data_IF_578812663531
#
_entry.id   IF_578812663531
#
_cell.length_a   1.000
_cell.length_b   1.000
_cell.length_c   1.000
_cell.angle_alpha   90.00
_cell.angle_beta   90.00
_cell.angle_gamma   90.00
#
_symmetry.space_group_name_H-M   'P 1'
#
loop_
_entity.id
_entity.type
_entity.pdbx_description
1 polymer ?
#
# COMPACT_ATOMS: atom_id res chain seq x y z
N UNK A 1 18.40 -30.55 0.96
CA UNK A 1 17.65 -31.06 -0.28
C UNK A 1 17.87 -29.95 -1.28
N UNK A 2 18.31 -30.30 -2.08
CA UNK A 2 18.86 -29.33 -3.53
C UNK A 2 17.35 -29.12 -4.52
N UNK A 3 17.24 -28.08 -4.59
CA UNK A 3 15.56 -27.42 -5.25
C UNK A 3 15.90 -28.11 -6.40
N UNK A 4 14.92 -28.74 -6.85
CA UNK A 4 14.88 -29.11 -8.84
C UNK A 4 15.17 -28.10 -9.79
N UNK A 5 15.96 -27.81 -9.94
CA UNK A 5 16.31 -26.86 -11.39
C UNK A 5 15.77 -27.15 -12.29
N UNK A 6 14.63 -26.05 -12.69
CA UNK A 6 13.69 -26.30 -14.07
C UNK A 6 14.24 -26.40 -15.04
N UNK A 7 13.88 -26.99 -15.72
CA UNK A 7 14.36 -26.81 -17.47
C UNK A 7 14.72 -25.57 -18.29
N UNK A 8 15.91 -25.20 -19.43
CA UNK A 8 15.74 -24.07 -19.74
C UNK A 8 14.59 -23.93 -21.04
N UNK A 9 13.83 -23.05 -21.04
CA UNK A 9 12.45 -23.06 -21.74
C UNK A 9 13.28 -23.35 -23.39
N UNK A 10 13.97 -22.98 -23.77
CA UNK A 10 14.82 -22.20 -25.02
C UNK A 10 15.45 -24.16 -25.54
N UNK A 11 16.14 -24.14 -24.99
CA UNK A 11 16.83 -25.64 -25.22
C UNK A 11 16.44 -27.04 -23.70
N UNK A 12 16.00 -26.69 -23.29
CA UNK A 12 15.57 -28.08 -22.11
C UNK A 12 16.93 -28.45 -21.07
N UNK A 13 18.21 -27.60 -21.42
CA UNK A 13 19.36 -27.81 -20.22
C UNK A 13 18.81 -27.25 -18.95
N UNK A 14 19.58 -27.77 -17.66
CA UNK A 14 19.35 -26.91 -16.40
C UNK A 14 19.28 -25.13 -16.48
N UNK A 15 18.06 -24.78 -15.97
CA UNK A 15 18.42 -23.47 -16.64
C UNK A 15 18.23 -22.53 -15.29
N UNK A 16 19.23 -21.73 -14.75
CA UNK A 16 19.70 -21.41 -13.24
C UNK A 16 19.59 -19.77 -14.04
N UNK A 17 19.24 -19.12 -14.72
CA UNK A 17 19.32 -17.73 -14.80
C UNK A 17 17.45 -17.41 -15.03
N UNK A 18 17.60 -16.66 -14.62
CA UNK A 18 15.61 -15.83 -14.43
C UNK A 18 16.04 -14.70 -15.29
N UNK A 19 14.68 -14.19 -15.91
CA UNK A 19 14.15 -13.08 -15.94
C UNK A 19 14.43 -11.85 -15.25
N UNK A 20 14.77 -11.15 -14.72
CA UNK A 20 15.88 -9.91 -14.05
C UNK A 20 13.90 -9.16 -13.53
N UNK A 21 13.11 -9.07 -14.86
CA UNK A 21 11.77 -7.96 -15.34
C UNK A 21 11.01 -8.48 -14.64
N UNK A 22 10.70 -9.65 -15.33
CA UNK A 22 9.24 -10.22 -14.82
C UNK A 22 9.32 -11.59 -13.08
N UNK A 23 10.32 -11.52 -13.01
CA UNK A 23 10.47 -12.02 -12.04
C UNK A 23 10.20 -12.17 -10.44
N UNK A 24 9.65 -12.86 -9.69
CA UNK A 24 8.74 -12.19 -8.93
C UNK A 24 7.61 -11.49 -8.57
N UNK A 25 6.94 -11.57 -10.11
CA UNK A 25 5.67 -10.99 -10.10
C UNK A 25 4.71 -11.61 -9.44
N UNK A 26 3.79 -10.78 -9.17
CA UNK A 26 2.25 -11.10 -7.98
C UNK A 26 1.66 -12.50 -9.52
N UNK A 27 0.89 -12.91 -8.49
CA UNK A 27 -0.39 -14.22 -9.55
C UNK A 27 -1.30 -13.05 -9.18
N UNK A 28 -1.79 -13.08 -10.62
CA UNK A 28 -3.41 -12.43 -10.80
C UNK A 28 -4.05 -14.09 -11.10
N UNK A 29 -3.58 -14.93 -11.36
CA UNK A 29 -4.43 -16.55 -11.17
C UNK A 29 -3.50 -17.36 -10.93
N UNK A 30 -4.03 -18.13 -10.26
CA UNK A 30 -2.95 -19.60 -9.59
C UNK A 30 -1.85 -19.71 -10.98
N UNK A 31 -0.65 -19.62 -10.73
CA UNK A 31 0.44 -20.38 -11.39
C UNK A 31 0.64 -19.51 -12.63
N UNK A 32 -0.09 -18.13 -12.95
CA UNK A 32 0.27 -17.83 -14.04
C UNK A 32 1.62 -16.32 -14.17
N UNK A 33 1.85 -16.45 -12.68
CA UNK A 33 3.58 -16.10 -12.74
C UNK A 33 4.20 -16.90 -13.03
N UNK A 34 4.43 -18.10 -13.22
CA UNK A 34 5.27 -19.05 -13.04
C UNK A 34 6.44 -18.81 -13.95
N UNK A 35 7.55 -18.79 -13.52
CA UNK A 35 9.09 -17.95 -13.75
C UNK A 35 9.42 -18.59 -15.03
N UNK A 36 9.58 -18.14 -16.16
CA UNK A 36 10.50 -18.63 -17.31
C UNK A 36 12.15 -18.76 -16.57
N UNK A 37 12.84 -19.60 -17.63
CA UNK A 37 13.95 -20.07 -16.53
C UNK A 37 14.75 -20.28 -18.12
N UNK A 38 15.91 -19.97 -17.96
CA UNK A 38 16.92 -20.08 -18.77
C UNK A 38 18.71 -20.73 -18.24
N UNK A 39 18.87 -21.57 -19.41
CA UNK A 39 20.57 -21.80 -19.02
C UNK A 39 21.02 -20.57 -19.40
N UNK A 40 21.18 -19.86 -19.88
CA UNK A 40 22.35 -18.63 -20.38
C UNK A 40 21.83 -17.67 -20.79
N UNK A 41 21.82 -16.09 -21.45
CA UNK A 41 21.49 -15.03 -21.89
C UNK A 41 21.01 -15.09 -23.26
N UNK A 42 22.27 -16.61 -23.72
CA UNK A 42 22.05 -16.55 -25.78
C UNK A 42 20.46 -16.90 -25.36
N UNK A 43 20.26 -17.75 -24.61
CA UNK A 43 19.02 -18.78 -24.52
C UNK A 43 17.70 -17.68 -24.33
N UNK A 44 17.81 -16.89 -23.48
CA UNK A 44 16.62 -15.75 -23.37
C UNK A 44 16.81 -14.94 -24.37
N UNK A 45 17.82 -14.15 -25.14
CA UNK A 45 17.64 -13.68 -26.07
C UNK A 45 17.04 -13.91 -27.11
N UNK A 46 17.51 -15.21 -27.85
CA UNK A 46 16.98 -16.46 -28.64
C UNK A 46 15.45 -16.99 -28.32
N UNK A 47 15.19 -17.03 -27.28
CA UNK A 47 13.14 -17.11 -26.98
C UNK A 47 12.67 -15.57 -26.60
N UNK A 48 13.31 -14.26 -26.68
CA UNK A 48 12.35 -13.12 -26.52
C UNK A 48 11.50 -12.70 -27.26
N UNK A 49 11.32 -13.32 -28.47
CA UNK A 49 10.17 -13.22 -29.19
C UNK A 49 9.01 -13.59 -28.66
N UNK A 50 8.98 -15.07 -28.31
CA UNK A 50 7.94 -15.29 -27.44
C UNK A 50 7.70 -15.32 -26.14
N UNK A 51 8.27 -14.56 -25.29
CA UNK A 51 8.56 -14.62 -24.03
C UNK A 51 8.37 -12.82 -23.75
N UNK A 52 8.45 -11.89 -24.70
CA UNK A 52 8.36 -10.21 -24.36
C UNK A 52 7.13 -9.97 -23.94
N UNK A 53 5.65 -11.04 -24.77
CA UNK A 53 4.43 -10.10 -24.64
C UNK A 53 4.07 -10.74 -23.01
N UNK A 54 4.56 -12.06 -22.29
CA UNK A 54 4.48 -12.41 -21.05
C UNK A 54 5.48 -11.59 -20.12
N UNK A 55 6.69 -11.33 -20.74
CA UNK A 55 7.38 -10.34 -19.82
C UNK A 55 7.06 -9.32 -19.62
N UNK A 56 6.08 -8.12 -20.47
CA UNK A 56 5.53 -7.52 -20.59
C UNK A 56 4.57 -7.28 -19.09
N UNK A 57 3.51 -8.23 -19.32
CA UNK A 57 2.29 -8.44 -18.54
C UNK A 57 2.91 -8.43 -17.36
N UNK A 58 3.97 -9.57 -16.37
CA UNK A 58 4.17 -9.74 -15.40
C UNK A 58 5.31 -8.57 -15.13
N UNK A 59 6.20 -7.96 -15.84
CA UNK A 59 7.06 -6.88 -15.28
C UNK A 59 5.28 -5.67 -14.71
N UNK A 60 4.85 -5.60 -15.42
CA UNK A 60 3.25 -4.30 -14.95
C UNK A 60 3.12 -4.64 -14.00
N UNK A 61 2.80 -6.13 -13.54
CA UNK A 61 2.34 -6.57 -12.46
C UNK A 61 3.38 -6.41 -11.39
N UNK A 62 4.64 -6.73 -11.45
CA UNK A 62 6.26 -6.37 -10.70
C UNK A 62 6.30 -4.73 -10.17
N UNK A 63 5.76 -4.23 -11.00
CA UNK A 63 5.46 -2.79 -10.98
C UNK A 63 4.35 -2.31 -10.21
N UNK A 64 3.33 -2.64 -10.38
CA UNK A 64 2.19 -2.42 -9.73
C UNK A 64 2.00 -2.67 -8.31
N UNK A 65 3.12 -4.25 -7.75
CA UNK A 65 3.08 -4.37 -6.43
C UNK A 65 3.97 -3.86 -5.76
N UNK A 66 5.45 -2.79 -6.50
CA UNK A 66 6.31 -1.91 -5.81
C UNK A 66 5.95 -0.86 -5.67
N UNK A 67 4.87 -0.29 -6.45
CA UNK A 67 4.23 0.70 -6.04
C UNK A 67 3.22 0.49 -4.82
N UNK A 68 2.41 -0.60 -4.96
CA UNK A 68 1.60 -0.36 -3.81
C UNK A 68 2.46 -0.54 -2.44
N UNK A 69 3.51 -1.64 -2.24
CA UNK A 69 4.44 -1.63 -1.18
C UNK A 69 5.47 -0.01 -0.48
N UNK A 70 5.36 0.77 -1.68
CA UNK A 70 5.72 1.87 -1.41
C UNK A 70 4.74 2.69 -0.37
N UNK A 71 3.23 2.46 -0.90
CA UNK A 71 1.86 3.40 -0.77
C UNK A 71 1.66 3.07 1.08
N UNK A 72 1.72 1.49 0.99
CA UNK A 72 1.37 1.15 2.44
C UNK A 72 2.60 1.84 3.39
N UNK A 73 3.57 1.62 2.84
CA UNK A 73 5.31 2.15 3.31
C UNK A 73 5.31 3.16 4.05
N UNK A 74 4.64 4.20 3.41
CA UNK A 74 4.64 5.75 2.80
C UNK A 74 3.55 5.80 4.05
N UNK A 75 2.23 5.20 4.18
CA UNK A 75 1.19 5.35 5.37
C UNK A 75 1.77 4.69 6.34
N UNK A 76 2.22 4.17 6.76
CA UNK A 76 2.96 3.35 8.08
C UNK A 76 3.66 4.61 8.75
N UNK A 77 5.14 4.68 7.80
CA UNK A 77 5.96 6.00 8.32
C UNK A 77 4.87 7.04 8.78
N UNK A 78 4.06 7.84 7.92
CA UNK A 78 3.34 8.98 8.54
C UNK A 78 2.63 8.54 9.64
N UNK A 79 1.36 7.46 10.16
CA UNK A 79 1.15 7.12 11.14
C UNK A 79 1.98 6.88 12.21
N UNK A 80 3.07 6.59 12.25
CA UNK A 80 4.41 6.21 13.00
C UNK A 80 4.60 7.75 13.89
N UNK A 81 4.41 8.80 12.74
CA UNK A 81 4.96 9.87 13.11
C UNK A 81 3.51 11.14 13.70
N UNK A 82 2.69 11.26 13.19
CA UNK A 82 1.43 11.92 13.61
C UNK A 82 -0.05 10.32 14.23
N UNK A 83 0.91 9.77 14.88
CA UNK A 83 -0.03 8.90 15.85
C UNK A 83 -1.33 9.41 16.26
N UNK A 84 -2.38 9.86 16.30
CA UNK A 84 -3.34 10.29 16.96
C UNK A 84 -4.09 9.49 18.36
N UNK A 85 -4.15 8.13 18.01
CA UNK A 85 -5.21 7.07 18.88
C UNK A 85 -3.86 6.88 19.93
N UNK A 86 -3.93 7.53 21.39
CA UNK A 86 -3.09 7.30 22.03
C UNK A 86 -3.57 5.75 22.73
N UNK A 87 -2.42 5.03 22.97
CA UNK A 87 -2.43 3.85 23.29
C UNK A 87 -2.15 3.27 24.67
N UNK A 88 -2.36 2.50 25.38
CA UNK A 88 -1.72 1.75 26.76
C UNK A 88 -1.16 0.83 26.22
N UNK A 89 -2.31 -0.25 25.98
CA UNK A 89 -1.83 -2.27 25.50
C UNK A 89 -2.34 -2.18 24.21
N UNK A 90 -1.67 -3.16 23.42
CA UNK A 90 -2.16 -3.94 22.31
C UNK A 90 -2.09 -5.41 22.70
N UNK A 91 -3.32 -6.03 22.63
CA UNK A 91 -3.47 -7.58 22.76
C UNK A 91 -4.51 -8.19 22.38
N UNK A 92 -3.94 -9.23 21.50
CA UNK A 92 -4.63 -10.08 20.53
C UNK A 92 -5.29 -11.00 21.85
N UNK A 93 -7.05 -11.24 21.93
CA UNK A 93 -7.55 -12.00 22.70
C UNK A 93 -7.15 -13.57 22.32
N UNK A 94 -8.10 -13.95 23.21
CA UNK A 94 -7.63 -15.41 23.81
C UNK A 94 -7.51 -16.24 22.52
N UNK A 95 -8.80 -16.34 21.39
CA UNK A 95 -9.50 -17.11 20.20
C UNK A 95 -8.47 -16.52 18.97
N UNK A 96 -7.72 -15.52 19.01
CA UNK A 96 -6.89 -15.01 18.19
C UNK A 96 -8.00 -14.38 17.24
N UNK A 97 -9.15 -14.06 16.99
CA UNK A 97 -10.43 -13.27 16.36
C UNK A 97 -10.29 -11.82 16.51
N UNK A 98 -9.64 -10.68 18.09
CA UNK A 98 -9.83 -10.04 18.04
C UNK A 98 -8.52 -8.93 18.93
N UNK A 99 -7.98 -8.10 17.90
CA UNK A 99 -6.82 -7.40 18.37
C UNK A 99 -7.56 -6.16 19.19
N UNK A 100 -7.32 -6.14 20.52
CA UNK A 100 -7.86 -5.08 21.26
C UNK A 100 -6.60 -4.12 21.46
N UNK A 101 -7.33 -2.60 21.51
CA UNK A 101 -6.38 -1.33 20.98
C UNK A 101 -7.08 -0.94 22.69
N UNK A 102 -6.41 -1.09 23.94
CA UNK A 102 -6.32 -0.46 25.14
C UNK A 102 -5.89 1.25 24.96
N UNK A 103 -7.11 2.77 24.96
CA UNK A 103 -6.84 3.77 24.54
C UNK A 103 -6.25 4.06 26.15
N UNK A 104 -5.42 5.26 26.37
CA UNK A 104 -4.98 6.01 26.76
C UNK A 104 -5.44 7.75 26.95
N UNK A 105 -4.82 8.09 28.22
CA UNK A 105 -5.26 9.17 28.13
C UNK A 105 -4.64 10.87 28.02
N UNK A 106 -3.11 10.34 27.50
CA UNK A 106 -2.01 11.16 27.50
C UNK A 106 -1.90 10.66 25.99
N UNK A 107 -1.45 12.18 24.89
CA UNK A 107 -1.36 11.85 24.18
C UNK A 107 0.29 11.60 23.95
N UNK A 108 1.09 10.66 22.89
CA UNK A 108 2.05 10.72 22.81
C UNK A 108 2.38 9.97 21.15
N UNK A 109 3.43 9.87 20.89
CA UNK A 109 3.91 9.12 19.72
C UNK A 109 3.36 7.50 19.44
N UNK A 110 3.58 6.65 18.36
CA UNK A 110 3.05 5.62 18.53
C UNK A 110 3.90 4.58 19.94
N UNK A 111 4.03 3.96 20.63
CA UNK A 111 4.72 3.47 22.14
C UNK A 111 5.36 1.90 21.53
N UNK A 112 6.57 2.04 20.66
CA UNK A 112 6.57 1.23 19.94
C UNK A 112 7.02 -0.17 20.96
N UNK A 113 7.58 -0.10 22.03
CA UNK A 113 7.23 -1.24 22.91
C UNK A 113 6.14 -2.15 23.43
N UNK A 114 4.87 -1.22 22.80
CA UNK A 114 3.54 -1.99 23.31
C UNK A 114 3.47 -3.29 23.15
N UNK A 115 4.29 -3.64 21.48
CA UNK A 115 4.11 -5.23 21.25
C UNK A 115 5.43 -5.49 20.13
N UNK A 116 5.56 -6.84 20.15
CA UNK A 116 6.65 -7.00 19.35
C UNK A 116 5.68 -7.51 18.06
N UNK A 117 4.73 -8.02 17.81
CA UNK A 117 4.03 -8.43 16.59
C UNK A 117 4.16 -7.52 15.52
N UNK A 118 4.99 -7.73 14.65
CA UNK A 118 4.44 -6.13 13.58
C UNK A 118 3.52 -6.22 13.22
N UNK A 119 2.89 -7.29 13.07
CA UNK A 119 1.11 -7.32 12.41
C UNK A 119 -0.10 -6.83 13.15
N UNK A 120 0.36 -6.90 14.42
CA UNK A 120 -0.48 -6.09 15.59
C UNK A 120 -0.02 -4.44 15.43
N UNK A 121 1.29 -4.12 15.19
CA UNK A 121 1.46 -2.61 15.24
C UNK A 121 1.12 -2.09 14.07
N UNK A 122 1.28 -2.52 12.72
CA UNK A 122 1.06 -2.34 11.72
C UNK A 122 -1.07 -2.20 11.86
N UNK A 123 -1.67 -3.00 11.84
CA UNK A 123 -2.82 -2.94 12.51
C UNK A 123 -3.30 -1.89 13.45
N UNK A 124 -2.92 -1.44 14.38
CA UNK A 124 -2.65 -0.29 14.99
C UNK A 124 -2.84 0.75 14.50
N UNK A 125 -1.16 1.16 13.73
CA UNK A 125 -1.38 1.90 13.27
C UNK A 125 -2.50 2.51 12.02
N UNK A 126 -2.87 1.16 11.46
CA UNK A 126 -4.11 1.84 10.73
C UNK A 126 -5.58 1.53 10.58
N UNK A 127 -5.51 1.38 11.80
CA UNK A 127 -7.10 1.17 12.73
C UNK A 127 -7.79 2.05 12.13
N UNK A 128 -8.88 2.22 11.54
CA UNK A 128 -9.86 3.49 10.77
C UNK A 128 -9.16 4.81 10.12
N UNK A 129 -7.98 4.05 9.37
CA UNK A 129 -7.32 5.00 8.61
C UNK A 129 -7.35 4.81 6.90
N UNK A 130 -8.90 4.14 6.62
CA UNK A 130 -8.97 4.00 5.23
C UNK A 130 -9.27 5.15 4.58
N UNK A 131 -9.91 5.80 5.00
CA UNK A 131 -10.51 7.26 3.82
C UNK A 131 -8.86 8.10 4.24
N UNK A 132 -8.44 8.62 4.93
CA UNK A 132 -7.58 8.97 5.92
C UNK A 132 -5.96 8.41 4.68
N UNK A 133 -5.93 7.27 4.57
CA UNK A 133 -4.46 6.79 3.62
C UNK A 133 -4.84 6.67 2.17
N UNK A 134 -6.86 6.56 1.81
CA UNK A 134 -6.96 7.11 0.55
C UNK A 134 -6.51 8.24 0.08
N UNK A 135 -7.01 9.77 0.69
CA UNK A 135 -6.81 11.16 0.47
C UNK A 135 -5.30 11.31 0.53
N UNK A 136 -4.43 11.27 2.08
CA UNK A 136 -3.52 11.04 2.00
C UNK A 136 -1.95 10.89 1.05
N UNK A 137 -2.52 9.60 0.22
CA UNK A 137 -1.56 9.26 -0.49
C UNK A 137 -1.68 9.88 -1.68
N UNK A 138 -2.80 9.99 -2.19
CA UNK A 138 -3.08 10.58 -3.74
C UNK A 138 -1.86 10.93 -4.38
N UNK A 139 -1.61 12.06 -4.20
CA UNK A 139 -0.34 12.43 -5.06
C UNK A 139 1.25 11.74 -5.50
N UNK A 140 1.05 10.66 -4.18
CA UNK A 140 2.52 9.93 -4.36
C UNK A 140 1.22 8.73 -5.27
N UNK A 141 0.25 7.95 -5.39
CA UNK A 141 -0.38 6.79 -5.61
C UNK A 141 0.21 7.44 -7.43
N UNK A 142 -0.54 8.62 -7.57
CA UNK A 142 -0.84 9.55 -9.19
C UNK A 142 0.99 9.38 -9.73
N UNK A 143 2.11 9.72 -8.62
CA UNK A 143 2.91 9.43 -9.44
C UNK A 143 3.58 8.46 -9.88
N UNK A 144 2.98 7.17 -8.69
CA UNK A 144 3.71 5.72 -8.97
C UNK A 144 3.19 5.00 -9.84
N UNK A 145 1.58 5.08 -10.34
CA UNK A 145 0.98 4.85 -11.27
C UNK A 145 1.03 4.97 -12.10
N UNK A 146 1.64 6.22 -12.81
CA UNK A 146 2.24 6.87 -13.97
C UNK A 146 2.89 6.21 -14.92
N UNK A 147 2.20 5.75 -15.97
CA UNK A 147 2.18 4.76 -16.83
C UNK A 147 2.69 3.28 -16.61
N UNK A 148 1.87 2.96 -15.59
CA UNK A 148 1.49 1.38 -15.02
C UNK A 148 0.06 1.25 -14.85
N UNK A 149 -0.83 2.46 -14.61
CA UNK A 149 -2.42 1.79 -14.47
C UNK A 149 -2.68 2.40 -15.88
N UNK A 150 -3.67 1.77 -16.20
CA UNK A 150 -4.64 2.43 -17.06
C UNK A 150 -6.01 3.31 -16.76
N UNK A 151 -6.36 3.06 -15.23
CA UNK A 151 -7.40 3.68 -14.93
C UNK A 151 -7.37 3.29 -13.30
N UNK A 152 -7.29 4.00 -12.23
CA UNK A 152 -7.28 4.24 -10.63
C UNK A 152 -8.34 4.48 -10.51
N UNK A 153 -9.33 3.79 -9.80
CA UNK A 153 -10.92 3.81 -9.25
C UNK A 153 -10.80 3.70 -7.81
N UNK A 154 -11.81 4.12 -7.22
CA UNK A 154 -12.11 3.77 -5.21
C UNK A 154 -13.26 3.27 -5.06
N UNK A 155 -13.21 2.29 -4.27
CA UNK A 155 -14.41 1.69 -4.14
C UNK A 155 -14.41 1.36 -2.48
N UNK A 156 -15.68 1.69 -1.73
CA UNK A 156 -16.26 1.58 -0.65
C UNK A 156 -16.84 0.02 -0.12
N UNK A 157 -16.08 -0.71 0.51
CA UNK A 157 -16.55 -1.65 0.55
C UNK A 157 -17.40 -2.21 2.27
N UNK A 158 -17.51 -3.37 2.13
CA UNK A 158 -17.69 -4.33 3.69
C UNK A 158 -17.05 -4.90 3.77
N UNK A 159 -15.81 -5.56 4.95
CA UNK A 159 -15.17 -6.60 4.93
C UNK A 159 -15.91 -7.28 5.36
N UNK A 160 -15.76 -8.58 5.27
CA UNK A 160 -17.30 -9.59 5.79
C UNK A 160 -15.97 -11.03 6.56
N UNK A 161 -14.73 -10.99 6.08
CA UNK A 161 -13.71 -12.18 6.70
C UNK A 161 -12.72 -11.72 6.75
N UNK A 162 -11.99 -10.85 7.92
CA UNK A 162 -11.15 -10.54 8.30
C UNK A 162 -10.06 -11.53 9.09
N UNK A 163 -8.82 -11.71 8.77
CA UNK A 163 -7.93 -12.45 9.73
C UNK A 163 -8.11 -11.80 11.25
N UNK A 164 -8.16 -10.89 12.01
CA UNK A 164 -8.57 -10.40 13.05
C UNK A 164 -9.19 -9.51 13.09
N UNK A 165 -10.10 -9.03 14.01
CA UNK A 165 -10.83 -7.31 14.12
C UNK A 165 -9.75 -6.57 15.19
N UNK A 166 -10.19 -5.46 14.93
CA UNK A 166 -9.07 -4.44 15.71
C UNK A 166 -10.55 -3.81 16.72
N UNK A 167 -10.38 -3.77 17.78
CA UNK A 167 -11.17 -3.32 18.88
C UNK A 167 -10.84 -2.15 19.22
N UNK A 168 -11.03 -1.17 19.35
CA UNK A 168 -10.65 -0.11 20.60
C UNK A 168 -11.18 0.22 21.63
N UNK A 169 -10.66 -0.02 23.18
CA UNK A 169 -11.37 -0.19 24.14
C UNK A 169 -11.35 1.14 24.62
N UNK A 170 -12.62 1.50 25.29
CA UNK A 170 -12.68 2.81 25.84
C UNK A 170 -12.98 2.80 27.07
N UNK A 171 -12.36 4.07 27.68
CA UNK A 171 -12.11 3.88 29.44
C UNK A 171 -13.64 3.62 30.04
N UNK A 172 -14.63 3.82 29.45
CA UNK A 172 -16.28 4.22 30.08
C UNK A 172 -17.30 3.71 29.54
N UNK A 173 -16.89 2.87 28.25
CA UNK A 173 -18.16 2.46 27.72
C UNK A 173 -17.73 0.83 26.42
N UNK A 174 -18.65 -0.04 26.67
CA UNK A 174 -18.50 -1.03 25.51
C UNK A 174 -17.57 -0.40 24.62
N UNK A 175 -16.18 -0.50 24.27
CA UNK A 175 -15.52 0.13 23.04
C UNK A 175 -16.45 0.30 21.80
N UNK A 176 -15.87 1.43 20.56
CA UNK A 176 -16.43 1.52 19.63
C UNK A 176 -15.91 0.59 18.36
N UNK A 177 -16.83 -0.58 18.95
CA UNK A 177 -16.67 -1.43 17.36
C UNK A 177 -16.33 -1.12 15.99
N UNK A 178 -15.25 -0.98 15.31
CA UNK A 178 -14.87 -0.20 13.81
C UNK A 178 -14.88 -0.82 12.87
N UNK A 179 -15.91 -2.47 13.35
CA UNK A 179 -16.25 -3.10 12.35
C UNK A 179 -17.68 -3.09 11.70
N UNK A 180 -18.23 -2.06 11.45
CA UNK A 180 -19.65 -1.99 11.27
C UNK A 180 -19.11 -0.77 10.17
N UNK A 181 -18.00 0.12 9.43
CA UNK A 181 -17.96 1.08 8.78
C UNK A 181 -17.49 0.97 7.64
N UNK A 182 -17.97 1.07 6.11
CA UNK A 182 -17.46 1.12 5.02
C UNK A 182 -15.87 1.17 5.08
N UNK A 183 -14.75 0.50 4.49
CA UNK A 183 -13.50 -0.06 3.77
C UNK A 183 -13.36 0.81 2.34
N UNK A 184 -12.31 1.70 2.38
CA UNK A 184 -12.27 2.35 1.17
C UNK A 184 -10.80 1.42 0.65
N UNK A 185 -10.72 0.86 -0.63
CA UNK A 185 -10.08 0.64 -1.48
C UNK A 185 -9.34 1.49 -3.01
N UNK A 186 -8.70 0.91 -3.25
CA UNK A 186 -8.01 1.57 -4.58
C UNK A 186 -8.18 0.07 -5.59
N UNK A 187 -9.09 0.22 -6.85
CA UNK A 187 -8.99 -0.97 -7.83
C UNK A 187 -8.26 0.05 -8.94
N UNK A 188 -6.81 -0.63 -9.26
CA UNK A 188 -5.79 -0.26 -10.75
C UNK A 188 -6.35 -1.22 -11.55
N UNK A 189 -6.61 -0.47 -12.84
CA UNK A 189 -6.89 -1.33 -13.78
C UNK A 189 -5.20 -1.15 -14.77
N UNK A 190 -4.41 -2.13 -15.46
CA UNK A 190 -3.49 -2.66 -16.10
C UNK A 190 -4.18 -2.52 -17.60
N UNK A 191 -3.27 -1.97 -18.21
CA UNK A 191 -3.19 -1.92 -20.10
C UNK A 191 -3.75 -3.28 -20.70
N UNK A 192 -3.66 -4.16 -19.87
CA UNK A 192 -3.95 -5.79 -20.26
C UNK A 192 -5.19 -6.31 -19.91
N UNK A 193 -6.27 -5.24 -19.03
CA UNK A 193 -7.38 -5.17 -18.52
C UNK A 193 -7.98 -5.84 -17.05
N UNK A 194 -6.37 -6.53 -16.46
CA UNK A 194 -6.24 -7.13 -15.05
C UNK A 194 -6.65 -5.76 -14.32
N UNK A 195 -7.42 -6.35 -13.46
CA UNK A 195 -7.58 -5.55 -11.95
C UNK A 195 -7.30 -6.10 -10.62
N UNK A 196 -6.94 -5.01 -10.15
CA UNK A 196 -6.24 -5.63 -8.63
C UNK A 196 -6.21 -4.57 -7.63
N UNK A 197 -7.05 -4.61 -6.42
CA UNK A 197 -7.23 -3.52 -5.38
C UNK A 197 -5.41 -3.66 -4.63
N UNK A 198 -5.22 -2.39 -4.17
CA UNK A 198 -4.53 -1.97 -3.53
C UNK A 198 -5.09 -1.59 -2.27
N UNK A 199 -5.16 -2.35 -1.36
CA UNK A 199 -5.27 -1.90 0.11
C UNK A 199 -4.35 -1.45 1.03
N UNK A 200 -3.88 -0.65 1.10
CA UNK A 200 -3.03 -0.07 2.12
C UNK A 200 -3.21 -0.15 3.77
N UNK A 201 -4.43 -0.08 4.46
CA UNK A 201 -5.43 -0.14 5.28
C UNK A 201 -5.55 -1.40 5.82
N UNK A 202 -5.30 -2.62 4.52
CA UNK A 202 -6.47 -3.90 5.18
C UNK A 202 -5.59 -4.27 6.34
N UNK A 203 -4.30 -4.19 7.23
CA UNK A 203 -3.53 -4.35 7.89
C UNK A 203 -4.51 -4.16 9.25
N UNK A 204 -5.42 -3.34 9.06
CA UNK A 204 -5.99 -3.42 9.92
C UNK A 204 -7.45 -4.34 10.58
N UNK A 205 -7.41 -5.58 9.79
CA UNK A 205 -8.00 -6.64 9.66
C UNK A 205 -6.91 -8.13 9.21
N UNK A 206 -6.11 -7.64 9.96
CA UNK A 206 -4.64 -8.81 9.60
C UNK A 206 -4.37 -9.34 8.33
N UNK A 207 -4.82 -8.57 7.33
CA UNK A 207 -4.46 -9.19 5.56
C UNK A 207 -3.11 -8.21 5.73
N UNK A 208 -2.13 -9.64 4.74
CA UNK A 208 -1.17 -9.25 5.04
C UNK A 208 -0.42 -9.06 3.43
N UNK A 209 -1.25 -9.46 2.07
CA UNK A 209 -1.34 -8.61 1.01
C UNK A 209 -1.62 -6.99 0.85
N UNK A 210 -0.40 -6.63 0.35
CA UNK A 210 -0.95 -5.04 -0.09
C UNK A 210 -1.96 -5.41 -1.51
N UNK A 211 -1.68 -5.87 -2.09
CA UNK A 211 -2.11 -5.48 -3.89
C UNK A 211 -2.48 -7.55 -3.93
N UNK A 212 -3.63 -7.58 -4.32
CA UNK A 212 -4.40 -8.57 -4.58
C UNK A 212 -5.50 -8.64 -5.79
N UNK A 213 -5.64 -9.47 -6.63
CA UNK A 213 -6.71 -9.46 -7.66
C UNK A 213 -8.24 -9.09 -7.27
N UNK A 214 -8.87 -8.40 -8.10
CA UNK A 214 -10.03 -7.75 -7.33
C UNK A 214 -10.92 -8.74 -7.55
N UNK A 215 -11.33 -9.86 -7.88
CA UNK A 215 -12.39 -10.80 -7.68
C UNK A 215 -12.19 -11.65 -6.83
N UNK A 216 -10.54 -12.11 -6.21
CA UNK A 216 -9.96 -12.94 -5.50
C UNK A 216 -10.35 -11.86 -4.28
N UNK A 217 -10.11 -10.72 -4.06
CA UNK A 217 -10.39 -10.05 -3.02
C UNK A 217 -11.56 -9.95 -2.62
N UNK A 218 -12.51 -9.43 -3.34
CA UNK A 218 -14.13 -9.58 -2.96
C UNK A 218 -14.28 -10.66 -2.36
N UNK A 219 -14.13 -12.18 -3.33
CA UNK A 219 -15.16 -13.46 -3.05
C UNK A 219 -13.75 -14.14 -1.37
N UNK A 220 -12.34 -13.23 -0.94
CA UNK A 220 -11.70 -13.88 0.31
C UNK A 220 -11.80 -13.09 1.57
N UNK A 221 -12.59 -11.58 0.98
CA UNK A 221 -12.70 -10.36 2.10
C UNK A 221 -13.82 -9.53 2.26
N UNK A 222 -14.59 -9.50 0.78
CA UNK A 222 -15.85 -8.31 1.32
C UNK A 222 -16.66 -8.87 0.47
N UNK A 223 -17.62 -7.92 1.07
CA UNK A 223 -19.46 -7.89 0.15
C UNK A 223 -18.64 -7.64 -1.28
N UNK A 224 -20.08 -8.55 -1.75
CA UNK A 224 -20.09 -7.77 -3.09
C UNK A 224 -21.23 -6.64 -3.32
N UNK A 225 -21.93 -6.71 -2.32
CA UNK A 225 -22.49 -5.14 -1.97
C UNK A 225 -21.50 -3.75 -1.09
N UNK A 226 -21.90 -3.28 -2.88
CA UNK A 226 -21.34 -1.69 -2.35
C UNK A 226 -21.62 -0.69 -1.50
N UNK A 227 -21.01 -0.20 -0.62
CA UNK A 227 -21.80 0.59 0.86
C UNK A 227 -22.40 2.45 0.35
N UNK A 228 -21.46 2.00 -1.14
CA UNK A 228 -21.57 3.67 -1.59
C UNK A 228 -21.80 3.87 -3.21
N UNK A 229 -22.25 2.63 -3.84
CA UNK A 229 -22.28 2.48 -5.01
C UNK A 229 -21.35 2.12 -5.83
N UNK A 230 -20.94 1.99 -7.03
CA UNK A 230 -20.29 1.27 -7.95
C UNK A 230 -18.61 2.29 -7.76
N UNK A 231 -17.64 1.41 -8.12
CA UNK A 231 -16.08 2.25 -8.56
C UNK A 231 -16.48 3.80 -8.79
N UNK A 232 -15.80 4.26 -8.57
CA UNK A 232 -15.38 5.90 -8.51
C UNK A 232 -13.94 6.33 -9.35
N UNK A 233 -14.11 7.22 -10.37
CA UNK A 233 -12.66 7.88 -10.58
C UNK A 233 -11.91 7.97 -9.53
N UNK A 234 -10.72 7.87 -9.30
CA UNK A 234 -9.81 8.28 -8.19
C UNK A 234 -9.30 10.10 -8.26
N UNK A 235 -10.18 10.76 -7.76
CA UNK A 235 -9.32 12.27 -7.72
C UNK A 235 -8.57 12.88 -6.66
N UNK A 236 -8.88 11.91 -5.32
CA UNK A 236 -8.55 12.60 -4.15
C UNK A 236 -7.45 13.41 -4.10
N UNK A 237 -6.93 14.67 -3.22
CA UNK A 237 -5.86 15.11 -3.05
C UNK A 237 -5.52 15.25 -1.80
N UNK A 238 -4.63 15.55 -1.12
CA UNK A 238 -4.05 14.81 0.01
C UNK A 238 -4.97 15.67 1.12
N UNK A 239 -5.79 16.39 1.18
CA UNK A 239 -6.94 17.01 1.84
C UNK A 239 -8.12 16.73 1.82
N UNK A 240 -8.82 15.91 0.36
CA UNK A 240 -10.23 15.48 0.08
C UNK A 240 -10.89 14.97 0.93
N UNK A 241 -10.87 14.09 2.06
CA UNK A 241 -11.32 14.09 3.40
C UNK A 241 -11.61 14.89 4.37
N UNK A 242 -10.34 15.93 4.49
CA UNK A 242 -10.62 17.11 5.58
C UNK A 242 -11.52 17.97 5.51
N UNK A 243 -11.40 18.69 3.95
CA UNK A 243 -11.90 19.60 3.14
C UNK A 243 -13.27 19.08 3.26
N UNK A 244 -13.81 17.84 2.72
CA UNK A 244 -15.19 17.35 3.17
C UNK A 244 -15.75 17.51 4.33
N UNK A 245 -14.94 16.72 5.57
CA UNK A 245 -15.46 17.48 6.89
C UNK A 245 -15.66 18.77 7.68
N UNK A 246 -14.81 19.77 6.67
CA UNK A 246 -15.05 20.83 7.17
C UNK A 246 -16.67 21.24 6.04
N UNK A 247 -17.04 20.56 5.14
CA UNK A 247 -17.77 21.21 4.09
C UNK A 247 -19.04 20.94 5.05
N UNK A 248 -19.26 19.89 5.17
CA UNK A 248 -20.94 18.77 5.51
C UNK A 248 -20.86 18.49 7.00
N UNK A 249 -19.73 19.01 8.00
CA UNK A 249 -20.25 19.50 9.49
C UNK A 249 -19.84 20.81 9.88
N UNK A 250 -20.45 22.02 9.74
CA UNK A 250 -20.68 23.14 10.00
C UNK A 250 -20.48 23.41 11.52
N UNK A 251 -21.14 22.73 12.10
CA UNK A 251 -21.31 22.80 13.70
C UNK A 251 -20.23 21.76 14.38
N UNK A 252 -18.89 21.33 13.64
CA UNK A 252 -17.53 21.14 14.12
C UNK A 252 -16.97 21.63 15.12
N UNK A 253 -16.82 21.42 16.48
CA UNK A 253 -16.10 21.81 17.66
C UNK A 253 -15.09 22.16 17.11
N UNK A 254 -14.74 23.88 17.94
CA UNK A 254 -13.45 24.43 17.35
C UNK A 254 -12.45 23.52 17.76
N UNK A 255 -12.10 22.79 18.95
CA UNK A 255 -10.69 21.93 19.06
C UNK A 255 -10.65 21.05 18.11
N UNK A 256 -12.21 20.46 17.07
CA UNK A 256 -11.59 19.45 16.27
C UNK A 256 -11.58 20.16 15.57
N UNK A 257 -11.88 21.44 15.20
CA UNK A 257 -11.18 22.34 13.65
C UNK A 257 -9.65 22.55 13.93
N UNK A 258 -8.72 22.57 15.07
CA UNK A 258 -7.75 22.65 15.24
C UNK A 258 -6.78 22.09 14.94
N UNK A 259 -7.55 20.32 14.94
CA UNK A 259 -6.72 19.17 14.79
C UNK A 259 -6.85 18.65 13.76
N UNK A 260 -7.68 19.55 12.82
CA UNK A 260 -8.03 19.29 11.18
C UNK A 260 -6.95 19.98 10.66
N UNK A 261 -6.98 20.89 11.09
CA UNK A 261 -6.02 22.12 9.99
C UNK A 261 -4.33 21.44 10.59
N UNK A 262 -4.27 21.40 11.66
CA UNK A 262 -2.48 20.04 11.95
C UNK A 262 -2.17 19.36 11.32
N UNK A 263 -3.45 18.17 11.30
CA UNK A 263 -3.82 17.43 9.77
C UNK A 263 -3.11 17.98 8.67
N UNK A 264 -4.17 18.54 8.19
CA UNK A 264 -3.58 19.42 6.95
C UNK A 264 -2.50 20.21 6.29
N UNK A 265 -1.77 20.76 7.51
CA UNK A 265 -0.77 21.20 7.65
C UNK A 265 0.37 19.55 7.40
N UNK A 266 0.19 18.60 8.07
CA UNK A 266 1.18 17.69 8.41
C UNK A 266 1.23 16.71 6.87
N UNK A 267 -0.19 16.87 6.17
CA UNK A 267 -0.26 16.21 5.19
C UNK A 267 0.43 16.81 3.49
N UNK A 268 -0.15 18.46 3.74
CA UNK A 268 0.66 18.96 2.63
C UNK A 268 2.47 19.62 2.94
N UNK A 269 2.74 19.05 4.36
CA UNK A 269 4.58 18.78 4.14
C UNK A 269 4.61 17.35 3.51
N UNK A 270 3.87 16.29 3.75
CA UNK A 270 4.13 15.07 2.71
C UNK A 270 4.19 15.63 1.52
N UNK A 271 2.67 16.11 1.01
CA UNK A 271 2.58 15.98 -0.13
C UNK A 271 4.05 16.69 -0.64
N UNK A 272 4.58 17.93 -0.30
CA UNK A 272 6.11 18.55 -0.47
C UNK A 272 6.90 17.60 -0.86
N UNK A 273 7.03 16.82 0.42
CA UNK A 273 8.10 15.47 -0.02
C UNK A 273 7.79 14.77 -1.64
N UNK A 274 6.83 14.23 -1.59
CA UNK A 274 5.95 13.49 -3.37
C UNK A 274 6.35 14.25 -4.05
N UNK A 275 6.01 15.44 -4.05
CA UNK A 275 6.27 16.84 -5.07
C UNK A 275 8.21 16.48 -5.55
N UNK A 276 9.28 17.13 -4.96
CA UNK A 276 10.08 17.40 -5.02
C UNK A 276 11.02 15.66 -4.92
N UNK A 277 10.68 14.96 -4.31
CA UNK A 277 11.45 13.17 -4.20
C UNK A 277 10.88 12.09 -5.17
N UNK A 278 9.59 12.06 -5.93
CA UNK A 278 9.22 11.15 -6.51
C UNK A 278 8.32 11.91 -7.82
N UNK A 279 8.40 11.56 -9.19
CA UNK A 279 8.74 11.93 -10.32
C UNK A 279 9.40 11.32 -11.39
N UNK A 280 9.29 11.66 -12.86
CA UNK A 280 9.73 11.83 -14.05
C UNK A 280 10.97 12.71 -13.97
N UNK A 281 12.28 12.58 -14.28
CA UNK A 281 13.82 13.56 -14.36
C UNK A 281 12.99 14.41 -15.25
N UNK A 282 12.82 15.45 -15.22
CA UNK A 282 12.97 16.38 -16.42
C UNK A 282 13.98 17.73 -16.39
N UNK A 283 15.25 17.58 -17.18
CA UNK A 283 15.82 18.64 -17.25
C UNK A 283 17.30 18.55 -16.24
N UNK A 284 18.47 19.50 -16.17
CA UNK A 284 19.92 19.05 -16.10
C UNK A 284 19.95 19.90 -14.93
N UNK A 285 19.08 20.23 -13.84
CA UNK A 285 19.12 21.03 -13.05
C UNK A 285 18.28 20.47 -11.39
N UNK A 286 17.99 19.07 -11.62
CA UNK A 286 17.38 18.30 -10.64
C UNK A 286 18.40 17.78 -9.76
N UNK A 287 18.82 18.00 -8.05
CA UNK A 287 19.60 16.95 -7.65
C UNK A 287 19.63 15.44 -7.74
N UNK A 288 20.71 14.66 -7.61
CA UNK A 288 20.84 12.91 -7.96
C UNK A 288 19.67 11.78 -7.55
N UNK A 289 19.03 12.74 -6.51
CA UNK A 289 18.14 11.84 -5.51
C UNK A 289 16.86 11.63 -5.50
N UNK A 290 16.33 12.14 -6.85
CA UNK A 290 14.94 11.84 -7.14
C UNK A 290 14.44 10.28 -7.67
N UNK A 291 13.27 9.77 -6.56
CA UNK A 291 12.66 8.25 -7.10
C UNK A 291 12.07 8.48 -8.40
N UNK A 292 12.60 7.88 -9.75
CA UNK A 292 11.66 7.89 -11.14
C UNK A 292 11.12 6.50 -11.11
N UNK A 293 9.82 6.14 -10.60
CA UNK A 293 8.93 5.16 -10.70
C UNK A 293 8.96 4.09 -12.20
N UNK A 294 9.31 5.16 -13.56
CA UNK A 294 9.04 4.68 -14.40
C UNK A 294 10.66 3.62 -14.84
N UNK A 295 11.94 4.13 -14.14
CA UNK A 295 13.11 3.67 -13.91
C UNK A 295 13.69 2.69 -12.87
N UNK A 296 12.78 3.14 -11.51
CA UNK A 296 13.01 2.67 -10.60
C UNK A 296 12.19 1.69 -9.85
N UNK A 297 11.41 1.13 -10.45
CA UNK A 297 10.66 -0.20 -10.86
C UNK A 297 10.90 -0.98 -11.56
N UNK A 298 12.08 -0.97 -12.42
CA UNK A 298 12.74 -1.85 -13.05
C UNK A 298 14.04 -2.61 -12.26
N UNK A 299 14.90 -3.32 -13.08
CA UNK A 299 15.87 -4.17 -12.27
C UNK A 299 15.39 -5.10 -11.42
N UNK A 300 16.55 -5.55 -10.89
CA UNK A 300 16.17 -7.01 -9.96
C UNK A 300 15.59 -6.23 -8.91
N UNK A 301 15.38 -7.23 -7.90
CA UNK A 301 14.54 -6.93 -6.67
C UNK A 301 15.94 -6.13 -5.32
N UNK A 302 16.65 -6.74 -5.63
CA UNK A 302 17.47 -6.37 -4.42
C UNK A 302 17.84 -4.69 -4.81
N UNK A 303 17.96 -4.46 -6.65
CA UNK A 303 17.94 -2.68 -6.83
C UNK A 303 16.65 -2.16 -6.25
N UNK A 304 15.46 -2.36 -6.19
CA UNK A 304 14.18 -2.21 -5.80
C UNK A 304 14.29 -1.60 -4.97
N UNK A 305 15.08 -2.70 -3.57
CA UNK A 305 14.81 -3.02 -1.98
C UNK A 305 15.73 -1.63 -1.72
N UNK A 306 16.98 -1.30 -2.68
CA UNK A 306 18.25 -0.50 -2.33
C UNK A 306 17.18 0.78 -2.38
N UNK A 307 16.56 1.17 -3.08
CA UNK A 307 16.30 2.36 -3.49
C UNK A 307 15.32 2.70 -2.50
N UNK A 308 13.93 1.71 -2.58
CA UNK A 308 12.81 1.65 -1.50
C UNK A 308 13.61 2.47 -0.23
N UNK A 309 14.36 1.32 0.35
CA UNK A 309 15.45 1.90 2.10
C UNK A 309 15.45 3.24 1.69
N UNK A 310 16.15 3.40 0.54
CA UNK A 310 16.75 5.29 0.34
C UNK A 310 15.51 5.95 0.55
N UNK A 311 14.79 5.82 -0.17
CA UNK A 311 13.47 6.45 0.02
C UNK A 311 12.49 6.49 0.85
N UNK A 312 12.54 5.62 1.84
CA UNK A 312 11.75 5.59 2.72
C UNK A 312 12.54 6.27 4.19
N UNK A 313 13.99 6.06 4.01
CA UNK A 313 14.84 7.32 5.52
C UNK A 313 14.47 8.43 4.98
N UNK A 314 14.77 8.91 3.79
CA UNK A 314 14.27 10.46 3.83
C UNK A 314 13.26 10.78 3.65
N UNK A 315 12.11 9.87 3.51
CA UNK A 315 10.51 10.34 3.65
C UNK A 315 10.32 10.52 5.58
N UNK A 316 11.07 9.21 5.98
CA UNK A 316 10.82 9.50 7.64
C UNK A 316 11.52 10.84 8.09
N UNK A 317 12.60 11.08 7.77
CA UNK A 317 13.48 12.45 7.92
C UNK A 317 12.75 13.95 7.26
N UNK A 318 11.79 13.74 6.32
CA UNK A 318 11.39 14.62 5.93
C UNK A 318 9.99 14.99 6.58
N UNK A 319 9.26 13.75 7.61
CA UNK A 319 8.31 14.16 8.28
C UNK A 319 8.53 14.12 9.92
N UNK A 320 9.82 13.77 9.88
CA UNK A 320 11.03 14.33 11.27
C UNK A 320 10.72 15.97 11.52
N UNK A 321 10.84 16.82 10.33
CA UNK A 321 10.93 18.07 9.81
C UNK A 321 9.65 19.34 10.33
N UNK A 322 8.81 18.19 10.00
CA UNK A 322 7.37 19.05 10.32
C UNK A 322 7.14 19.45 12.26
N UNK A 323 6.99 20.69 12.13
CA UNK A 323 6.97 21.58 13.42
C UNK A 323 5.59 21.79 13.79
#
# INVERSE_FOLDING_TARGET
MSTPISPCVKCGDPGSKRCSRCWDAPEYRPGDANPTRYCSTECQKADWVAHKSHCTTLSRRTKLLRAATILRAALLAYRERFFDIPLSKIELGKDGAVLYLYRDVSPRPFPNGLTHDSKHKEAALTHNMCTLAFAMLGPLTRKLLAGVASSIESLDLQIEKPVFRTHLVEYLADGIDSNGGPHTVLIVRLHNNEAWIIDTAGTQYGFKEVLVPFERYIKDRASSNFVNGPPTKYTACETTDLDFMKEFFPDYPKAGLDILEKEKKARLHFARFVENRVGVRKGRDLKDSVFDPSKDFGGSKEEFDTKFGELMKEMKRHLEGFK
#
